data_IF_506894021059
#
_entry.id   IF_506894021059
#
_cell.length_a   1.000
_cell.length_b   1.000
_cell.length_c   1.000
_cell.angle_alpha   90.00
_cell.angle_beta   90.00
_cell.angle_gamma   90.00
#
_symmetry.space_group_name_H-M   'P 1'
#
loop_
_entity.id
_entity.type
_entity.pdbx_description
1 polymer ?
#
# COMPACT_ATOMS: atom_id res chain seq x y z
N UNK A 1 -27.95 -61.30 24.99
CA UNK A 1 -28.31 -60.02 23.53
C UNK A 1 -27.87 -58.81 24.20
N UNK A 2 -27.59 -57.96 25.61
CA UNK A 2 -27.61 -56.88 25.82
C UNK A 2 -26.50 -56.10 26.02
N UNK A 3 -24.86 -57.21 26.16
CA UNK A 3 -23.90 -56.61 26.49
C UNK A 3 -22.95 -56.32 24.84
N UNK A 4 -23.32 -57.08 23.32
CA UNK A 4 -23.29 -56.42 22.34
C UNK A 4 -23.61 -54.94 22.02
N UNK A 5 -25.07 -55.11 22.23
CA UNK A 5 -25.08 -53.45 22.18
C UNK A 5 -24.94 -52.45 22.29
N UNK A 6 -24.06 -52.64 23.27
CA UNK A 6 -23.52 -51.27 24.10
C UNK A 6 -22.00 -51.07 23.64
N UNK A 7 -21.27 -52.39 23.61
CA UNK A 7 -19.69 -51.96 22.85
C UNK A 7 -20.22 -51.47 21.54
N UNK A 8 -21.09 -51.26 20.28
CA UNK A 8 -21.66 -51.08 19.09
C UNK A 8 -21.74 -49.55 19.71
N UNK A 9 -22.66 -49.70 20.42
CA UNK A 9 -23.02 -47.44 20.51
C UNK A 9 -21.80 -46.75 21.51
N UNK A 10 -21.00 -47.25 22.29
CA UNK A 10 -19.33 -46.67 22.69
C UNK A 10 -18.88 -46.41 21.06
N UNK A 11 -18.13 -47.80 20.48
CA UNK A 11 -17.38 -47.35 19.15
C UNK A 11 -18.14 -46.25 18.28
N UNK A 12 -19.41 -46.48 17.67
CA UNK A 12 -20.18 -45.51 17.25
C UNK A 12 -19.92 -43.85 17.76
N UNK A 13 -19.97 -43.86 18.77
CA UNK A 13 -19.49 -41.95 19.71
C UNK A 13 -18.06 -42.18 19.74
N UNK A 14 -17.31 -43.01 19.89
CA UNK A 14 -15.51 -42.70 19.73
C UNK A 14 -15.23 -42.23 17.83
N UNK A 15 -15.98 -43.47 17.16
CA UNK A 15 -15.89 -43.00 15.69
C UNK A 15 -16.28 -41.47 15.15
N UNK A 16 -17.27 -41.23 16.06
CA UNK A 16 -17.99 -40.01 15.70
C UNK A 16 -17.08 -38.37 16.12
N UNK A 17 -16.57 -39.21 17.52
CA UNK A 17 -15.80 -38.05 18.49
C UNK A 17 -14.24 -37.81 17.50
N UNK A 18 -13.74 -38.99 16.77
CA UNK A 18 -13.19 -38.96 15.88
C UNK A 18 -12.51 -37.97 14.88
N UNK A 19 -13.91 -38.78 14.04
CA UNK A 19 -14.52 -37.88 12.93
C UNK A 19 -14.66 -36.27 12.92
N UNK A 20 -15.02 -35.84 13.96
CA UNK A 20 -15.25 -34.63 14.56
C UNK A 20 -14.04 -34.09 14.79
N UNK A 21 -13.25 -34.64 15.68
CA UNK A 21 -12.03 -34.27 15.57
C UNK A 21 -10.59 -34.01 14.42
N UNK A 22 -11.21 -35.22 13.98
CA UNK A 22 -10.37 -35.08 12.43
C UNK A 22 -11.01 -33.42 11.52
N UNK A 23 -12.22 -33.46 11.50
CA UNK A 23 -12.59 -31.96 11.12
C UNK A 23 -12.30 -31.02 11.75
N UNK A 24 -12.08 -30.85 12.99
CA UNK A 24 -11.57 -29.62 13.36
C UNK A 24 -10.15 -29.16 13.17
N UNK A 25 -9.49 -30.34 13.33
CA UNK A 25 -7.81 -30.24 12.68
C UNK A 25 -7.84 -29.89 11.21
N UNK A 26 -8.72 -30.11 10.24
CA UNK A 26 -8.89 -30.32 9.32
C UNK A 26 -9.17 -28.62 8.43
N UNK A 27 -10.26 -28.09 9.65
CA UNK A 27 -10.77 -26.88 9.36
C UNK A 27 -9.65 -25.72 10.69
N UNK A 28 -8.65 -26.52 11.12
CA UNK A 28 -7.85 -25.24 11.42
C UNK A 28 -6.79 -24.61 10.78
N UNK A 29 -7.04 -25.97 9.24
CA UNK A 29 -5.63 -25.80 8.54
C UNK A 29 -5.62 -24.77 7.56
N UNK A 30 -7.15 -24.07 7.10
CA UNK A 30 -7.47 -24.08 6.00
C UNK A 30 -7.57 -22.00 6.56
N UNK A 31 -7.11 -21.27 7.30
CA UNK A 31 -6.94 -20.07 7.49
C UNK A 31 -5.33 -19.58 7.36
N UNK A 32 -4.41 -19.03 6.53
CA UNK A 32 -3.49 -18.14 6.59
C UNK A 32 -2.62 -17.80 5.76
N UNK A 33 -3.75 -17.61 5.04
CA UNK A 33 -3.46 -16.89 3.47
C UNK A 33 -3.09 -14.88 4.10
N UNK A 34 -4.49 -14.63 4.34
CA UNK A 34 -4.48 -13.26 4.94
C UNK A 34 -4.08 -12.88 6.25
N UNK A 35 -3.38 -11.94 6.54
CA UNK A 35 -3.20 -11.20 7.89
C UNK A 35 -3.64 -10.10 7.87
N UNK A 36 -4.42 -9.79 8.59
CA UNK A 36 -4.62 -8.65 9.71
C UNK A 36 -3.95 -8.09 10.66
N UNK A 37 -3.26 -6.96 9.87
CA UNK A 37 -2.04 -6.44 10.97
C UNK A 37 -2.71 -6.32 12.55
N UNK A 38 -1.84 -6.69 13.45
CA UNK A 38 -2.30 -6.00 14.67
C UNK A 38 -2.49 -4.93 14.97
N UNK A 39 -2.12 -3.91 14.17
CA UNK A 39 -2.38 -2.67 14.28
C UNK A 39 -1.67 -2.19 15.27
N UNK A 40 -0.27 -2.60 15.47
CA UNK A 40 1.25 -2.14 16.87
C UNK A 40 2.23 -2.21 15.31
N UNK A 41 2.84 -0.88 15.54
CA UNK A 41 4.09 -0.68 14.98
C UNK A 41 5.42 -1.32 15.33
N UNK A 42 5.26 -1.90 16.69
CA UNK A 42 6.04 -2.32 17.43
C UNK A 42 6.36 -3.80 17.05
N UNK A 43 4.99 -4.38 16.71
CA UNK A 43 5.07 -6.20 16.07
C UNK A 43 4.76 -6.24 14.21
N UNK A 44 4.25 -5.44 13.54
CA UNK A 44 4.26 -5.41 12.26
C UNK A 44 5.62 -4.45 11.46
N UNK A 45 6.45 -3.91 12.37
CA UNK A 45 7.68 -3.08 11.63
C UNK A 45 9.14 -2.91 12.44
N UNK A 46 9.90 -2.78 11.58
CA UNK A 46 11.28 -2.15 12.31
C UNK A 46 11.69 -1.24 11.88
N UNK A 47 12.44 -0.24 12.25
CA UNK A 47 13.06 0.45 11.74
C UNK A 47 14.46 0.89 10.81
N UNK A 48 14.29 1.04 9.69
CA UNK A 48 15.43 1.15 8.81
C UNK A 48 16.23 2.03 8.93
N UNK A 49 16.09 3.04 9.20
CA UNK A 49 16.99 4.48 9.45
C UNK A 49 17.07 5.49 10.51
N UNK A 50 18.01 5.69 11.09
CA UNK A 50 17.51 6.91 12.09
C UNK A 50 16.98 6.44 13.54
N UNK A 51 16.75 5.30 14.30
CA UNK A 51 16.23 4.88 14.95
C UNK A 51 15.82 5.99 16.64
N UNK A 52 16.76 7.35 16.58
CA UNK A 52 16.87 8.27 17.14
C UNK A 52 15.65 9.29 16.79
N UNK A 53 15.30 9.21 15.24
CA UNK A 53 14.12 9.84 14.67
C UNK A 53 12.76 9.56 14.33
N UNK A 54 12.87 8.29 14.84
CA UNK A 54 11.70 7.35 15.28
C UNK A 54 11.02 7.35 16.14
N UNK A 55 9.60 7.85 16.49
CA UNK A 55 8.87 8.20 17.63
C UNK A 55 7.59 7.06 17.65
N UNK A 56 7.68 6.01 18.56
CA UNK A 56 6.47 5.07 18.93
C UNK A 56 5.53 5.22 20.50
N UNK A 57 4.31 5.44 20.12
CA UNK A 57 3.21 5.50 21.18
C UNK A 57 3.77 4.16 22.19
N UNK A 58 3.64 4.45 23.45
CA UNK A 58 3.71 3.08 24.24
C UNK A 58 3.17 2.45 24.36
N UNK A 59 1.38 2.38 23.70
CA UNK A 59 0.81 1.49 23.36
C UNK A 59 1.10 0.92 22.07
N UNK A 60 2.14 1.26 21.00
CA UNK A 60 2.26 0.93 19.40
C UNK A 60 1.58 1.59 18.64
N UNK A 61 0.46 2.31 18.51
CA UNK A 61 -0.79 2.44 18.02
C UNK A 61 -0.90 3.84 17.20
N UNK A 62 0.75 4.51 17.55
CA UNK A 62 1.10 5.55 16.60
C UNK A 62 2.58 5.54 16.26
N UNK A 63 2.61 6.09 15.54
CA UNK A 63 4.46 6.10 14.94
C UNK A 63 4.71 8.18 14.75
N UNK A 64 5.73 8.05 14.67
CA UNK A 64 6.11 9.31 13.71
C UNK A 64 7.50 9.19 13.34
N UNK A 65 8.16 9.92 12.34
CA UNK A 65 9.34 10.06 11.51
C UNK A 65 9.62 11.51 11.58
N UNK A 66 11.02 12.13 11.97
CA UNK A 66 11.17 13.39 12.04
C UNK A 66 12.52 13.34 11.17
N UNK A 67 12.18 14.41 10.39
CA UNK A 67 13.65 14.81 9.57
C UNK A 67 13.97 16.44 9.96
N UNK A 68 15.32 15.89 10.02
CA UNK A 68 16.04 17.65 10.44
C UNK A 68 17.60 17.62 9.76
N UNK A 69 18.25 18.44 10.28
CA UNK A 69 19.56 18.36 8.95
C UNK A 69 20.63 17.38 9.63
N UNK A 70 20.42 16.57 10.94
CA UNK A 70 20.97 15.66 10.98
C UNK A 70 20.75 14.10 10.01
N UNK A 71 19.42 13.93 9.90
CA UNK A 71 19.23 12.76 9.17
C UNK A 71 17.66 13.19 8.91
N UNK A 72 16.98 11.91 8.03
CA UNK A 72 15.99 11.73 7.50
C UNK A 72 15.30 10.59 8.57
N UNK A 73 14.48 9.92 8.57
CA UNK A 73 14.16 8.47 9.22
C UNK A 73 13.17 7.34 8.06
N UNK A 74 13.12 6.05 8.46
CA UNK A 74 12.35 5.37 7.47
C UNK A 74 11.80 3.80 9.01
N UNK A 75 11.11 3.39 8.31
CA UNK A 75 10.60 2.25 8.67
C UNK A 75 10.03 0.92 7.94
N UNK A 76 10.13 -0.33 8.12
CA UNK A 76 9.56 -0.80 6.79
C UNK A 76 8.66 -2.45 7.95
N UNK A 77 7.68 -2.98 7.27
CA UNK A 77 7.41 -3.82 7.57
C UNK A 77 8.28 -5.43 7.92
N UNK A 78 8.34 -6.71 9.08
CA UNK A 78 8.19 -7.18 8.86
C UNK A 78 8.36 -8.28 7.60
N UNK A 79 6.55 -8.54 7.17
CA UNK A 79 6.11 -9.76 6.38
C UNK A 79 6.63 -8.52 4.82
N UNK A 80 6.81 -9.84 4.09
CA UNK A 80 6.12 -9.62 2.75
C UNK A 80 5.16 -9.71 2.27
N UNK A 81 4.32 -9.28 1.31
CA UNK A 81 3.06 -9.54 1.01
C UNK A 81 3.11 -9.78 -0.42
N UNK A 82 1.84 -10.47 -1.06
CA UNK A 82 1.58 -10.48 -2.66
C UNK A 82 0.46 -10.14 -2.38
N UNK A 83 -0.50 -9.18 -3.10
CA UNK A 83 -1.67 -8.64 -2.84
C UNK A 83 -2.39 -8.65 -1.71
N UNK A 84 -3.41 -7.58 -1.66
CA UNK A 84 -3.87 -7.35 -0.36
C UNK A 84 -4.52 -5.45 -0.45
N UNK A 85 -4.97 -5.14 0.66
CA UNK A 85 -5.20 -3.41 0.96
C UNK A 85 -4.07 -3.27 1.93
N UNK A 86 -3.99 -2.24 1.85
CA UNK A 86 -2.76 -1.45 2.71
C UNK A 86 -3.44 -0.18 3.29
N UNK A 87 -4.07 0.14 4.08
CA UNK A 87 -5.00 1.54 4.51
C UNK A 87 -3.40 1.99 5.44
N UNK A 88 -2.87 3.36 5.48
CA UNK A 88 -2.11 4.53 6.53
C UNK A 88 -2.76 5.29 6.34
N UNK A 89 -3.11 5.56 7.28
CA UNK A 89 -3.58 6.90 8.33
C UNK A 89 -2.25 7.55 8.15
N UNK A 90 -2.18 8.94 7.76
CA UNK A 90 -0.81 9.38 7.57
C UNK A 90 -1.24 11.17 7.96
N UNK A 91 -0.54 11.75 8.98
CA UNK A 91 -0.97 13.30 9.14
C UNK A 91 0.77 14.26 8.62
N UNK A 92 0.29 15.05 8.24
CA UNK A 92 2.25 15.66 7.54
C UNK A 92 2.52 17.00 8.11
N UNK A 93 3.45 17.03 8.07
CA UNK A 93 4.45 18.08 8.02
C UNK A 93 3.08 19.56 7.72
N UNK A 94 3.32 20.42 9.36
CA UNK A 94 2.15 21.56 8.69
C UNK A 94 3.06 23.02 8.01
N UNK A 95 2.79 23.89 7.60
CA UNK A 95 3.46 24.82 7.54
C UNK A 95 4.15 25.28 6.30
N UNK A 96 5.43 24.96 6.41
CA UNK A 96 6.21 25.19 5.67
C UNK A 96 7.17 24.06 5.41
N UNK A 97 6.83 23.43 4.55
CA UNK A 97 7.73 22.18 3.91
C UNK A 97 8.29 21.75 2.88
N UNK A 98 8.68 22.94 2.22
CA UNK A 98 9.62 22.45 0.96
C UNK A 98 10.28 21.35 0.95
N UNK A 99 10.86 20.95 -0.05
CA UNK A 99 11.66 19.91 -0.28
C UNK A 99 11.63 18.65 0.71
N UNK A 100 10.96 18.71 1.55
CA UNK A 100 10.73 17.25 2.41
C UNK A 100 9.75 16.34 1.01
N UNK A 101 10.07 14.84 1.43
CA UNK A 101 9.42 13.44 1.01
C UNK A 101 8.89 12.98 1.89
N UNK A 102 7.81 12.44 1.98
CA UNK A 102 7.19 11.05 2.52
C UNK A 102 7.16 10.51 1.66
N UNK A 103 7.70 8.81 1.48
CA UNK A 103 7.23 8.33 0.64
C UNK A 103 6.74 6.97 1.88
N UNK A 104 5.73 6.09 1.15
CA UNK A 104 4.78 5.16 1.62
C UNK A 104 4.84 4.28 0.77
N UNK A 105 5.33 3.25 0.56
CA UNK A 105 5.54 1.98 -0.73
C UNK A 105 5.66 0.68 -0.42
N UNK A 106 5.17 0.08 -1.54
CA UNK A 106 5.37 -1.09 -1.60
C UNK A 106 6.45 -1.65 -2.52
N UNK A 107 7.85 -2.52 -2.43
CA UNK A 107 8.80 -2.67 -2.89
C UNK A 107 9.28 -4.36 -3.14
N UNK A 108 9.34 -5.00 -3.84
CA UNK A 108 10.29 -6.07 -3.60
C UNK A 108 11.63 -5.96 -3.76
N UNK A 109 12.83 -7.00 -3.02
CA UNK A 109 13.61 -6.92 -3.16
C UNK A 109 14.63 -7.79 -4.38
N UNK A 110 14.24 -7.41 -5.25
CA UNK A 110 14.67 -8.07 -7.13
C UNK A 110 15.52 -6.70 -7.52
N UNK A 111 16.22 -6.97 -8.26
CA UNK A 111 17.09 -6.40 -9.02
C UNK A 111 16.48 -5.37 -10.11
N UNK A 112 15.20 -6.16 -10.86
CA UNK A 112 14.15 -5.80 -11.68
C UNK A 112 12.93 -5.58 -10.89
N UNK A 113 13.03 -5.07 -9.39
CA UNK A 113 12.04 -4.54 -9.11
C UNK A 113 10.62 -4.66 -9.06
N UNK A 114 9.51 -4.88 -8.63
CA UNK A 114 8.23 -4.08 -8.25
C UNK A 114 8.01 -2.83 -7.65
N UNK A 115 7.88 -2.18 -7.94
CA UNK A 115 7.55 -1.30 -6.54
C UNK A 115 6.09 0.16 -6.67
N UNK A 116 5.16 0.34 -5.95
CA UNK A 116 4.02 0.77 -5.85
C UNK A 116 3.93 1.93 -5.19
N UNK A 117 3.98 2.87 -5.60
CA UNK A 117 4.49 4.30 -4.38
C UNK A 117 3.44 5.57 -4.16
N UNK A 118 3.27 5.55 -3.07
CA UNK A 118 2.70 7.60 -2.79
C UNK A 118 4.26 7.98 -2.44
N UNK A 119 4.11 9.30 -2.83
CA UNK A 119 5.11 10.36 -2.53
C UNK A 119 4.10 11.64 -1.94
N UNK A 120 4.58 12.36 -1.00
CA UNK A 120 3.89 13.24 -0.55
C UNK A 120 4.49 14.01 -0.18
N UNK A 121 4.82 15.25 -1.38
CA UNK A 121 5.81 16.21 -1.52
C UNK A 121 5.18 17.31 -0.61
N UNK A 122 6.42 18.03 0.31
CA UNK A 122 5.89 19.32 1.05
C UNK A 122 6.52 20.67 0.12
N UNK A 123 5.47 21.15 0.79
CA UNK A 123 5.94 22.76 -0.54
C UNK A 123 5.77 23.99 0.11
N UNK A 124 5.92 25.13 0.27
CA UNK A 124 6.18 26.68 1.03
C UNK A 124 4.86 26.69 1.23
N UNK A 125 4.62 27.91 2.76
CA UNK A 125 3.38 27.89 3.17
C UNK A 125 2.63 28.38 2.49
N UNK A 126 1.59 28.26 2.76
CA UNK A 126 0.26 28.97 1.84
C UNK A 126 -0.22 27.93 0.38
N UNK A 127 0.73 26.98 0.14
CA UNK A 127 0.86 26.15 -1.30
C UNK A 127 0.44 24.72 -0.89
N UNK A 128 -0.62 24.02 -1.92
CA UNK A 128 -1.12 22.54 -1.41
C UNK A 128 0.03 21.60 -1.53
N UNK A 129 0.15 20.81 -0.93
CA UNK A 129 0.79 19.61 -1.01
C UNK A 129 0.57 18.89 -2.03
N UNK A 130 1.84 18.19 -3.01
CA UNK A 130 1.60 17.59 -4.21
C UNK A 130 1.82 15.88 -3.82
N UNK A 131 0.67 14.93 -4.06
CA UNK A 131 0.49 13.77 -3.82
C UNK A 131 0.97 13.56 -5.34
N UNK A 132 2.00 12.51 -5.37
CA UNK A 132 2.74 11.69 -6.40
C UNK A 132 2.46 9.98 -6.13
N UNK A 133 1.95 9.39 -7.17
CA UNK A 133 2.16 8.28 -6.95
C UNK A 133 2.98 7.64 -8.51
N UNK A 134 3.69 6.16 -8.49
CA UNK A 134 4.10 5.19 -9.46
C UNK A 134 4.01 4.28 -9.01
N UNK A 135 4.36 3.49 -10.54
CA UNK A 135 4.08 1.83 -10.66
C UNK A 135 5.85 1.78 -11.14
N UNK A 136 6.60 0.74 -10.28
CA UNK A 136 7.66 -0.12 -11.20
C UNK A 136 7.11 -1.70 -11.05
N UNK A 137 7.20 -1.74 -12.61
CA UNK A 137 6.81 -3.41 -13.28
C UNK A 137 8.28 -4.02 -13.83
N UNK A 138 8.47 -4.87 -12.83
CA UNK A 138 9.60 -5.50 -13.71
C UNK A 138 11.17 -4.52 -13.78
N UNK A 139 11.16 -3.94 -12.65
CA UNK A 139 11.98 -2.81 -13.68
C UNK A 139 11.88 -1.31 -14.28
N UNK A 140 10.61 -2.01 -14.75
CA UNK A 140 10.52 -0.50 -15.50
C UNK A 140 9.69 0.68 -14.80
N UNK A 141 10.12 1.77 -14.63
CA UNK A 141 9.08 2.78 -14.11
C UNK A 141 8.67 4.14 -15.27
N UNK A 142 8.83 5.35 -14.43
CA UNK A 142 8.41 6.75 -15.37
C UNK A 142 7.37 6.62 -15.63
N UNK A 143 6.12 6.40 -14.74
CA UNK A 143 4.94 6.43 -14.57
C UNK A 143 4.02 7.44 -13.23
N UNK A 144 4.92 8.35 -13.33
CA UNK A 144 4.14 9.07 -12.32
C UNK A 144 2.77 9.92 -12.72
N UNK A 145 2.06 9.87 -11.83
CA UNK A 145 0.60 11.09 -12.08
C UNK A 145 0.66 11.70 -10.66
N UNK A 146 0.22 12.96 -10.28
CA UNK A 146 0.47 13.89 -9.71
C UNK A 146 -0.97 14.50 -9.51
N UNK A 147 -1.47 14.92 -8.39
CA UNK A 147 -2.60 15.64 -7.83
C UNK A 147 -2.71 16.30 -6.40
N UNK A 148 -3.33 17.16 -6.72
CA UNK A 148 -3.82 18.21 -5.54
C UNK A 148 -4.26 17.13 -4.63
N UNK A 149 -4.47 17.95 -3.45
CA UNK A 149 -5.48 17.07 -2.54
C UNK A 149 -6.26 18.17 -2.11
N UNK A 150 -7.61 17.80 -1.77
CA UNK A 150 -9.25 18.54 -1.88
C UNK A 150 -8.88 19.04 -0.53
N UNK A 151 -8.40 19.19 0.49
CA UNK A 151 -8.19 19.14 1.87
C UNK A 151 -6.84 19.60 2.04
N UNK A 152 -6.67 20.03 3.67
CA UNK A 152 -5.31 20.62 4.20
C UNK A 152 -4.63 19.02 4.86
N UNK A 153 -3.72 18.29 4.49
CA UNK A 153 -3.58 17.24 5.02
C UNK A 153 -2.58 17.25 6.58
N UNK A 154 -2.53 18.39 6.68
CA UNK A 154 -1.29 18.79 7.98
C UNK A 154 -2.23 18.65 8.88
N UNK A 155 -4.00 18.92 8.83
CA UNK A 155 -4.82 19.35 10.00
C UNK A 155 -5.20 17.98 10.93
N UNK A 156 -5.43 17.20 10.03
CA UNK A 156 -6.07 15.64 10.43
C UNK A 156 -5.22 14.72 9.88
N UNK A 157 -5.23 13.08 10.76
CA UNK A 157 -4.95 12.02 9.65
C UNK A 157 -6.04 11.64 8.24
N UNK A 158 -5.61 11.96 7.36
CA UNK A 158 -6.22 11.32 6.19
C UNK A 158 -5.69 9.88 5.96
N UNK A 159 -6.41 8.56 5.34
CA UNK A 159 -6.03 7.29 4.84
C UNK A 159 -5.97 7.22 3.42
N UNK A 160 -4.34 6.78 3.60
CA UNK A 160 -3.69 6.55 2.14
C UNK A 160 -3.52 5.14 1.83
N UNK A 161 -4.46 4.42 0.89
CA UNK A 161 -4.78 3.28 0.29
C UNK A 161 -4.08 2.78 -0.67
N UNK A 162 -3.42 1.41 -0.69
CA UNK A 162 -2.78 0.56 -1.93
C UNK A 162 -3.88 -0.75 -1.82
N UNK A 163 -4.99 -0.63 -2.40
CA UNK A 163 -5.31 -2.27 -3.39
C UNK A 163 -4.43 -2.88 -4.28
N UNK A 164 -3.88 -3.82 -4.39
CA UNK A 164 -3.13 -4.24 -5.10
C UNK A 164 -3.53 -6.00 -5.42
N UNK A 165 -4.00 -6.38 -6.52
CA UNK A 165 -4.47 -7.58 -7.02
C UNK A 165 -4.51 -8.21 -8.08
N UNK A 166 -4.66 -9.35 -8.50
CA UNK A 166 -4.33 -9.51 -9.88
C UNK A 166 -5.08 -8.79 -11.28
N UNK A 167 -6.20 -8.02 -10.79
CA UNK A 167 -6.27 -7.12 -12.32
C UNK A 167 -6.12 -5.62 -12.25
N UNK A 168 -5.50 -5.71 -10.66
CA UNK A 168 -5.33 -3.59 -10.13
C UNK A 168 -4.73 -3.20 -9.82
N UNK A 169 -4.17 -2.38 -9.96
CA UNK A 169 -3.37 -1.30 -8.67
C UNK A 169 -4.93 -0.20 -8.49
N UNK A 170 -4.80 -0.10 -6.96
CA UNK A 170 -5.91 1.32 -7.28
C UNK A 170 -5.16 2.07 -6.15
N UNK A 171 -5.02 3.17 -6.40
CA UNK A 171 -4.79 4.09 -5.30
C UNK A 171 -5.66 5.09 -4.58
N UNK A 172 -5.85 5.23 -3.30
CA UNK A 172 -7.08 5.88 -2.82
C UNK A 172 -6.46 6.52 -1.74
N UNK A 173 -7.41 7.96 -1.84
CA UNK A 173 -6.94 8.56 -0.82
C UNK A 173 -8.68 8.89 0.07
N UNK A 174 -9.03 8.40 1.24
CA UNK A 174 -10.12 8.40 2.34
C UNK A 174 -11.41 7.67 1.70
N UNK A 175 -10.73 6.55 1.01
CA UNK A 175 -11.25 5.50 -0.04
C UNK A 175 -11.57 5.54 -1.12
N UNK A 176 -11.20 7.36 -1.24
CA UNK A 176 -11.61 7.34 -3.03
C UNK A 176 -10.62 7.66 -3.94
N UNK A 177 -10.96 6.59 -4.73
CA UNK A 177 -9.67 6.67 -6.06
C UNK A 177 -9.34 7.90 -6.53
N UNK A 178 -8.17 7.76 -6.51
CA UNK A 178 -7.35 8.56 -7.47
C UNK A 178 -6.52 8.19 -8.90
N UNK A 179 -5.97 6.99 -8.61
CA UNK A 179 -5.54 6.18 -9.97
C UNK A 179 -5.79 4.81 -9.98
N UNK A 180 -5.94 3.93 -11.29
CA UNK A 180 -5.55 2.73 -11.19
C UNK A 180 -4.82 2.32 -12.28
N UNK A 181 -3.66 1.49 -12.20
CA UNK A 181 -2.80 0.72 -13.04
C UNK A 181 -3.58 -0.62 -13.08
N UNK A 182 -3.99 -0.43 -14.36
CA UNK A 182 -4.68 -2.37 -14.82
C UNK A 182 -3.69 -3.35 -15.32
N UNK A 183 -3.83 -4.67 -14.90
CA UNK A 183 -2.58 -5.48 -15.60
C UNK A 183 -3.44 -5.30 -16.80
N UNK A 184 -3.01 -5.13 -17.66
CA UNK A 184 -2.57 -5.49 -19.42
C UNK A 184 -1.49 -6.46 -19.66
N UNK A 185 -0.85 -7.44 -18.83
CA UNK A 185 -0.01 -8.21 -19.48
C UNK A 185 -0.18 -9.39 -20.25
N UNK A 186 -1.66 -9.49 -20.46
CA UNK A 186 -1.94 -9.89 -21.81
C UNK A 186 -1.72 -9.48 -23.35
N UNK A 187 -1.34 -7.98 -22.89
CA UNK A 187 -1.18 -6.68 -23.93
C UNK A 187 0.22 -6.99 -24.12
N UNK A 188 1.26 -7.35 -23.07
CA UNK A 188 2.77 -7.44 -23.25
C UNK A 188 2.83 -5.45 -22.30
N UNK A 189 2.32 -5.24 -21.46
CA UNK A 189 2.20 -4.30 -20.20
C UNK A 189 2.75 -4.76 -19.19
N UNK A 190 3.57 -4.85 -18.67
CA UNK A 190 4.86 -5.32 -17.02
C UNK A 190 3.42 -5.12 -16.13
N UNK A 191 3.31 -6.14 -15.30
CA UNK A 191 2.31 -5.73 -13.94
C UNK A 191 2.81 -6.27 -13.01
N UNK A 192 2.91 -5.76 -11.78
CA UNK A 192 3.48 -6.17 -10.40
C UNK A 192 2.79 -7.57 -9.80
N UNK A 193 3.31 -8.29 -10.31
CA UNK A 193 2.55 -9.63 -10.14
C UNK A 193 2.93 -11.07 -9.43
N UNK A 194 4.41 -11.24 -9.35
CA UNK A 194 5.20 -12.06 -9.28
C UNK A 194 6.19 -12.01 -8.05
N UNK A 195 5.94 -10.74 -7.78
CA UNK A 195 7.18 -10.39 -6.94
C UNK A 195 6.77 -10.06 -5.38
N UNK A 196 7.01 -10.57 -4.31
CA UNK A 196 6.27 -10.20 -3.11
C UNK A 196 7.02 -8.97 -2.62
N UNK A 197 5.97 -7.79 -2.06
CA UNK A 197 6.75 -6.92 -1.79
C UNK A 197 6.67 -6.83 -0.16
N UNK A 198 7.58 -5.87 0.40
CA UNK A 198 7.36 -5.08 1.67
C UNK A 198 7.18 -3.59 1.74
N UNK A 199 6.30 -3.26 2.58
CA UNK A 199 6.27 -1.82 3.31
C UNK A 199 6.90 -1.10 3.52
N UNK A 200 7.34 0.02 3.16
CA UNK A 200 8.98 0.84 3.34
C UNK A 200 8.04 2.30 3.27
N UNK A 201 8.34 3.13 4.82
CA UNK A 201 7.64 3.91 5.12
C UNK A 201 9.17 5.14 5.52
N UNK A 202 9.24 6.25 4.67
CA UNK A 202 10.57 7.31 4.81
C UNK A 202 9.84 8.58 4.78
N UNK A 203 10.93 9.53 5.53
CA UNK A 203 10.75 11.07 5.44
C UNK A 203 12.12 11.54 5.39
N UNK A 204 12.44 11.89 4.13
CA UNK A 204 13.68 12.69 3.95
C UNK A 204 13.83 13.59 2.79
N UNK A 205 15.19 14.40 2.43
CA UNK A 205 15.24 15.47 2.16
C UNK A 205 15.14 15.50 0.76
N UNK A 206 14.47 15.63 0.17
CA UNK A 206 13.94 15.60 -1.59
C UNK A 206 14.19 16.84 -2.60
N UNK A 207 15.09 17.57 -1.62
CA UNK A 207 15.59 19.27 -2.33
C UNK A 207 16.16 19.26 -3.65
N UNK A 208 16.79 17.75 -4.13
CA UNK A 208 17.30 18.10 -5.74
C UNK A 208 16.34 18.08 -6.68
N UNK A 209 14.73 17.73 -6.51
CA UNK A 209 13.98 17.55 -7.35
C UNK A 209 12.42 17.86 -6.75
N UNK A 210 12.02 17.85 -5.64
CA UNK A 210 10.90 17.78 -5.45
C UNK A 210 10.04 18.96 -5.38
N UNK A 211 10.20 19.63 -4.92
CA UNK A 211 9.29 20.92 -4.79
C UNK A 211 9.53 21.86 -6.25
N UNK A 212 8.84 22.29 -6.71
CA UNK A 212 9.47 22.77 -7.99
C UNK A 212 10.13 22.31 -8.83
N UNK A 213 10.44 21.04 -8.91
CA UNK A 213 11.56 20.68 -9.58
C UNK A 213 12.69 20.90 -8.89
N UNK A 214 12.92 21.15 -7.41
CA UNK A 214 14.02 21.18 -6.85
C UNK A 214 14.38 22.55 -6.65
N UNK A 215 13.37 23.85 -6.84
CA UNK A 215 14.03 25.41 -7.18
C UNK A 215 13.55 25.86 -5.37
N UNK A 216 12.19 25.19 -4.69
CA UNK A 216 12.24 25.22 -3.73
C UNK A 216 13.33 24.19 -2.70
N UNK A 217 14.07 24.30 -2.03
CA UNK A 217 14.90 23.67 -0.85
C UNK A 217 14.03 23.11 0.63
N UNK A 218 14.88 22.19 1.31
CA UNK A 218 14.26 22.00 2.79
C UNK A 218 14.79 23.48 3.19
N UNK A 219 13.74 24.23 4.06
CA UNK A 219 14.29 25.35 4.76
C UNK A 219 14.81 24.66 6.44
N UNK A 220 16.02 24.30 6.65
CA UNK A 220 16.04 23.60 8.07
C UNK A 220 15.74 24.49 9.45
N UNK A 221 15.74 25.95 8.75
CA UNK A 221 15.14 26.59 10.05
C UNK A 221 14.14 26.65 10.13
N UNK A 222 13.19 25.60 9.54
CA UNK A 222 11.48 25.08 10.19
C UNK A 222 11.45 23.68 10.68
N UNK A 223 12.55 23.17 10.28
CA UNK A 223 12.74 21.80 11.51
C UNK A 223 12.30 22.50 12.77
N UNK A 224 12.19 20.68 13.52
CA UNK A 224 12.17 19.66 12.38
C UNK A 224 10.61 19.56 11.63
N UNK A 225 10.62 18.63 11.06
CA UNK A 225 9.87 17.99 10.25
C UNK A 225 9.50 16.59 10.74
N UNK A 226 7.96 17.08 10.94
CA UNK A 226 7.58 15.61 11.68
C UNK A 226 6.45 14.91 10.94
N UNK A 227 6.13 14.03 10.60
CA UNK A 227 4.67 13.28 10.06
C UNK A 227 4.41 12.40 11.06
N UNK A 228 2.96 11.83 10.91
CA UNK A 228 2.55 11.41 12.35
C UNK A 228 1.41 9.88 11.46
N UNK A 229 1.86 8.81 12.07
CA UNK A 229 0.96 7.54 11.24
C UNK A 229 0.50 7.39 12.48
N UNK A 230 -0.93 6.63 12.28
CA UNK A 230 -1.87 5.63 13.29
C UNK A 230 -3.09 5.03 12.79
N UNK A 231 -3.47 4.00 13.62
CA UNK A 231 -4.43 2.99 13.34
C UNK A 231 -4.42 2.45 12.17
N UNK A 232 -3.20 2.27 10.93
CA UNK A 232 -2.86 1.66 9.87
C UNK A 232 -3.70 0.37 9.75
N UNK A 233 -4.61 -0.34 8.33
CA UNK A 233 -4.46 -2.14 8.38
C UNK A 233 -3.92 -2.52 7.48
N UNK A 234 -3.85 -3.75 7.65
CA UNK A 234 -2.73 -4.48 6.18
C UNK A 234 -3.78 -5.52 6.62
N UNK A 235 -4.50 -6.23 5.31
CA UNK A 235 -4.94 -7.30 5.01
C UNK A 235 -4.85 -7.64 3.90
N UNK A 236 -3.97 -8.34 3.70
CA UNK A 236 -2.66 -9.00 2.64
C UNK A 236 -2.60 -10.16 3.18
N UNK A 237 -2.35 -10.84 1.79
CA UNK A 237 -1.66 -12.40 1.92
C UNK A 237 0.42 -12.10 1.88
N UNK A 238 0.25 -12.39 3.61
CA UNK A 238 1.61 -12.76 3.38
C UNK A 238 2.35 -13.89 2.96
N UNK A 239 3.42 -13.16 2.33
CA UNK A 239 4.49 -14.30 1.36
C UNK A 239 5.12 -15.56 1.97
N UNK A 240 4.64 -16.59 1.65
CA UNK A 240 5.80 -18.52 2.00
C UNK A 240 6.06 -18.96 1.35
N UNK A 241 6.52 -18.20 0.06
CA UNK A 241 7.38 -18.88 -0.89
C UNK A 241 6.48 -19.16 -2.09
N UNK A 242 5.40 -19.50 -2.18
CA UNK A 242 4.35 -19.68 -2.87
C UNK A 242 3.43 -18.71 -3.54
N UNK A 243 3.16 -18.32 -4.41
CA UNK A 243 2.22 -17.24 -4.87
C UNK A 243 0.86 -18.06 -5.10
N UNK A 244 0.89 -19.23 -4.88
CA UNK A 244 -0.25 -19.86 -5.28
C UNK A 244 -1.49 -19.78 -4.78
N UNK A 245 -1.54 -19.92 -2.81
CA UNK A 245 -1.63 -19.11 -1.80
C UNK A 245 -2.75 -18.01 -2.07
N UNK A 246 -1.73 -16.84 -2.75
CA UNK A 246 -2.28 -15.36 -2.87
C UNK A 246 -2.77 -15.35 -3.57
N UNK A 247 -3.08 -16.10 -4.76
CA UNK A 247 -3.96 -15.86 -5.79
C UNK A 247 -5.16 -16.48 -5.99
N UNK A 248 -5.38 -17.49 -4.91
CA UNK A 248 -6.29 -18.78 -5.06
C UNK A 248 -7.61 -18.07 -4.70
N UNK A 249 -8.55 -17.90 -5.38
CA UNK A 249 -10.30 -17.61 -5.03
C UNK A 249 -10.72 -17.93 -3.42
N UNK A 250 -10.51 -17.36 -2.97
CA UNK A 250 -11.14 -17.78 -1.45
C UNK A 250 -11.16 -16.89 -0.42
N UNK A 251 -12.02 -16.99 0.08
CA UNK A 251 -12.73 -16.01 1.17
C UNK A 251 -11.58 -14.94 2.06
N UNK A 252 -10.85 -15.89 2.11
CA UNK A 252 -9.24 -14.87 3.01
C UNK A 252 -9.00 -13.42 1.85
N UNK A 253 -8.81 -14.15 0.59
CA UNK A 253 -8.05 -13.55 -0.31
C UNK A 253 -9.42 -12.65 -1.61
N UNK A 254 -10.03 -12.02 -0.14
CA UNK A 254 -11.48 -11.49 -0.82
C UNK A 254 -10.91 -10.03 -1.95
N UNK A 255 -9.54 -9.45 -1.99
CA UNK A 255 -9.27 -8.88 -2.95
C UNK A 255 -9.55 -9.25 -3.92
N UNK A 256 -9.26 -10.61 -4.33
CA UNK A 256 -9.55 -11.41 -5.43
C UNK A 256 -11.03 -11.46 -6.40
N UNK A 257 -11.73 -11.47 -5.36
CA UNK A 257 -13.19 -11.53 -5.90
C UNK A 257 -13.77 -10.62 -7.31
N UNK A 258 -14.61 -10.91 -7.58
CA UNK A 258 -14.96 -10.02 -8.96
C UNK A 258 -15.34 -8.76 -9.13
N UNK A 259 -15.93 -8.34 -7.87
CA UNK A 259 -16.09 -7.07 -7.23
C UNK A 259 -14.94 -6.18 -7.24
N UNK A 260 -14.32 -7.00 -7.05
CA UNK A 260 -12.30 -6.05 -6.73
C UNK A 260 -11.65 -5.80 -8.09
N UNK A 261 -12.22 -6.28 -9.28
CA UNK A 261 -11.49 -6.89 -10.91
C UNK A 261 -11.81 -5.14 -11.44
N UNK A 262 -12.57 -4.36 -11.38
CA UNK A 262 -12.64 -2.90 -11.50
C UNK A 262 -13.45 -2.52 -10.84
N UNK A 263 -12.75 -0.83 -10.88
CA UNK A 263 -14.38 -0.07 -10.14
C UNK A 263 -15.57 -0.03 -10.61
N UNK A 264 -15.95 -0.35 -8.88
CA UNK A 264 -17.52 0.27 -9.14
C UNK A 264 -17.94 1.34 -9.45
N UNK A 265 -19.19 1.51 -9.80
CA UNK A 265 -19.76 2.71 -10.55
C UNK A 265 -19.78 4.00 -9.77
N UNK A 266 -20.12 3.71 -8.27
CA UNK A 266 -19.83 4.88 -7.06
C UNK A 266 -18.27 5.13 -7.13
N UNK A 267 -17.15 4.00 -7.56
CA UNK A 267 -15.54 4.34 -7.43
C UNK A 267 -15.03 5.28 -8.73
N UNK A 268 -15.88 4.77 -9.42
CA UNK A 268 -15.69 5.65 -11.31
C UNK A 268 -16.16 7.09 -11.31
N UNK A 269 -17.49 7.35 -10.69
CA UNK A 269 -17.81 8.67 -10.20
C UNK A 269 -16.65 9.65 -9.85
N UNK A 270 -16.26 9.39 -8.79
CA UNK A 270 -14.91 9.62 -7.87
C UNK A 270 -14.01 9.85 -8.36
N UNK A 271 -13.27 8.95 -8.97
CA UNK A 271 -12.43 8.93 -10.01
C UNK A 271 -12.49 9.81 -10.93
N UNK A 272 -13.17 9.81 -11.73
CA UNK A 272 -13.29 10.40 -12.97
C UNK A 272 -13.65 11.85 -12.14
N UNK A 273 -13.96 12.62 -11.12
CA UNK A 273 -13.99 13.66 -10.60
C UNK A 273 -12.49 14.27 -9.99
N UNK A 274 -11.66 13.29 -9.30
CA UNK A 274 -10.20 14.27 -8.84
C UNK A 274 -9.78 14.07 -10.59
N UNK A 275 -9.89 13.32 -11.38
CA UNK A 275 -8.82 13.43 -12.77
C UNK A 275 -9.20 14.83 -13.19
N UNK A 276 -10.69 15.26 -13.03
CA UNK A 276 -10.91 16.32 -13.87
C UNK A 276 -10.43 17.70 -12.59
N UNK A 277 -10.51 17.40 -11.53
CA UNK A 277 -10.64 18.64 -10.90
C UNK A 277 -8.78 19.06 -10.21
N UNK A 278 -8.16 17.34 -9.90
CA UNK A 278 -6.94 17.78 -9.13
C UNK A 278 -6.25 16.86 -9.84
N UNK A 279 -5.95 16.57 -10.88
CA UNK A 279 -4.87 16.03 -11.58
C UNK A 279 -3.95 16.84 -12.15
N UNK A 280 -2.56 17.08 -11.57
CA UNK A 280 -2.13 18.43 -12.62
C UNK A 280 -0.90 17.69 -13.50
N UNK A 281 -0.67 16.11 -13.30
CA UNK A 281 0.30 15.29 -14.31
C UNK A 281 -0.12 14.21 -14.11
N UNK A 282 -0.40 13.56 -15.92
CA UNK A 282 -0.24 12.32 -15.76
C UNK A 282 0.77 11.78 -16.66
N UNK A 283 1.52 11.17 -16.89
CA UNK A 283 2.93 11.09 -17.73
C UNK A 283 2.25 10.40 -18.96
N UNK A 284 0.98 9.87 -19.35
CA UNK A 284 0.69 9.27 -20.70
C UNK A 284 -0.19 10.77 -21.39
N UNK A 285 0.29 12.02 -20.96
CA UNK A 285 -0.12 13.15 -21.79
C UNK A 285 1.26 13.65 -21.59
N UNK A 286 2.30 13.36 -21.00
CA UNK A 286 3.96 13.97 -21.52
C UNK A 286 4.79 13.03 -23.25
N UNK A 287 4.19 13.53 -24.19
CA UNK A 287 4.49 13.10 -25.26
C UNK A 287 5.65 13.32 -25.41
N UNK A 288 6.38 14.74 -24.92
CA UNK A 288 7.82 15.06 -24.51
C UNK A 288 8.68 14.16 -24.12
N UNK A 289 8.40 14.08 -22.74
CA UNK A 289 9.49 12.66 -22.02
C UNK A 289 9.11 11.48 -22.54
N UNK A 290 8.76 11.47 -23.64
CA UNK A 290 8.78 9.96 -24.57
C UNK A 290 8.78 9.82 -25.79
N UNK A 291 9.66 11.52 -26.36
CA UNK A 291 9.61 11.44 -27.25
C UNK A 291 8.57 11.01 -28.53
N UNK A 292 7.30 11.13 -28.01
CA UNK A 292 6.00 10.95 -28.97
C UNK A 292 5.60 9.27 -28.85
N UNK A 293 6.62 8.47 -27.70
CA UNK A 293 6.26 7.45 -28.00
C UNK A 293 6.00 6.74 -26.88
N UNK A 294 4.73 7.27 -26.41
CA UNK A 294 4.03 6.86 -24.75
C UNK A 294 4.01 5.63 -24.51
N UNK A 295 4.33 5.04 -23.31
CA UNK A 295 3.97 3.84 -22.69
C UNK A 295 2.61 3.25 -23.15
N UNK A 296 2.87 1.49 -23.67
CA UNK A 296 1.90 0.92 -24.18
C UNK A 296 0.39 0.60 -23.46
N UNK A 297 0.39 1.15 -22.04
CA UNK A 297 -0.85 1.00 -21.01
C UNK A 297 -1.70 2.71 -21.13
N UNK A 298 -0.68 3.60 -21.62
CA UNK A 298 -1.35 4.74 -21.81
C UNK A 298 -2.42 4.54 -23.36
N UNK A 299 -2.87 3.91 -24.21
CA UNK A 299 -3.54 3.43 -24.82
C UNK A 299 -4.80 2.63 -24.93
N UNK A 300 -4.33 2.01 -23.39
CA UNK A 300 -5.31 1.07 -22.64
C UNK A 300 -6.43 2.02 -22.05
N UNK A 301 -7.60 0.59 -21.23
CA UNK A 301 -8.38 1.39 -20.29
C UNK A 301 -8.04 1.35 -18.95
N UNK A 302 -8.40 2.17 -18.47
CA UNK A 302 -8.06 2.58 -16.84
C UNK A 302 -8.93 2.43 -16.25
N UNK A 303 -10.15 1.44 -16.33
CA UNK A 303 -10.93 0.80 -15.60
C UNK A 303 -11.94 -0.01 -16.18
#
# INVERSE_FOLDING_TARGET
MTQINHKNKVMDKLKSIFLCGIFLLYSLQTSLASVVSTGNFNNDFFVTWSPSHVNTSADGRSRSLKLDQEAGSAFASNDMFLFGQIDMPIKLVPGHSAGTVLAFYLTSDQPNRDEIDFELLGNVSGQPYILQTNVYADGFDNREERIYLWFDPTKDFHTYSILWNLHQIVFMVDFVPIRTYRNHADKGVAYPRWQPMGIRISLWDGSSWATRGGKDKVDWSKGPFIVSFANYTIDACVWKGNARFCRADSSSNWWNKEEFTSLSWKQRRWFKWVRKYHLIYDYCQDNKRFNNNLPKECYLSKY
#
